data_IF_918367637528
#
_entry.id   IF_918367637528
#
_cell.length_a   1.000
_cell.length_b   1.000
_cell.length_c   1.000
_cell.angle_alpha   90.00
_cell.angle_beta   90.00
_cell.angle_gamma   90.00
#
_symmetry.space_group_name_H-M   'P 1'
#
loop_
_entity.id
_entity.type
_entity.pdbx_description
1 polymer ?
#
# COMPACT_ATOMS: atom_id res chain seq x y z
N UNK A 1 83.31 9.48 22.27
CA UNK A 1 82.13 9.08 21.80
C UNK A 1 80.73 9.47 22.18
N UNK A 2 79.77 10.70 21.60
CA UNK A 2 79.03 11.10 22.03
C UNK A 2 77.75 10.60 21.57
N UNK A 3 77.04 9.66 21.51
CA UNK A 3 75.94 9.57 20.19
C UNK A 3 74.64 10.93 20.42
N UNK A 4 74.58 11.41 19.42
CA UNK A 4 73.39 12.73 19.33
C UNK A 4 72.16 11.54 18.75
N UNK A 5 71.09 10.85 19.47
CA UNK A 5 69.97 10.84 19.29
C UNK A 5 68.79 11.34 18.46
N UNK A 6 68.51 11.43 17.46
CA UNK A 6 67.69 12.16 16.84
C UNK A 6 66.48 12.06 17.00
N UNK A 7 65.63 12.45 17.69
CA UNK A 7 63.95 12.02 18.04
C UNK A 7 63.49 12.86 16.54
N UNK A 8 62.88 12.21 15.51
CA UNK A 8 62.10 12.57 14.64
C UNK A 8 60.23 12.10 15.07
N UNK A 9 60.00 13.41 15.21
CA UNK A 9 58.56 13.47 15.70
C UNK A 9 57.69 13.57 14.34
N UNK A 10 57.15 12.40 14.39
CA UNK A 10 56.11 12.94 12.90
C UNK A 10 55.02 13.02 13.54
N UNK A 11 54.13 14.26 13.68
CA UNK A 11 52.82 14.84 13.75
C UNK A 11 52.06 14.09 12.62
N UNK A 12 51.42 13.13 13.21
CA UNK A 12 50.00 12.42 11.91
C UNK A 12 48.86 13.55 12.19
N UNK A 13 48.67 14.39 10.93
CA UNK A 13 47.43 15.26 10.78
C UNK A 13 46.89 14.05 10.63
N UNK A 14 45.26 13.63 12.28
CA UNK A 14 44.46 13.17 11.82
C UNK A 14 43.48 14.53 11.02
N UNK A 15 43.36 14.44 9.90
CA UNK A 15 41.84 14.92 9.43
C UNK A 15 40.98 14.40 9.90
N UNK A 16 40.48 14.59 10.53
CA UNK A 16 38.82 14.31 11.37
C UNK A 16 37.92 14.88 10.17
N UNK A 17 37.61 13.82 9.00
CA UNK A 17 36.34 14.52 7.78
C UNK A 17 35.13 14.52 9.00
N UNK A 18 34.72 15.20 9.75
CA UNK A 18 33.47 15.24 10.24
C UNK A 18 32.41 15.38 9.23
N UNK A 19 31.88 14.15 8.57
CA UNK A 19 30.55 14.69 8.08
C UNK A 19 29.70 14.96 8.89
N UNK A 20 29.47 16.31 8.49
CA UNK A 20 28.19 17.07 8.86
C UNK A 20 26.88 16.49 8.85
N UNK A 21 26.56 15.57 9.43
CA UNK A 21 25.10 15.18 9.62
C UNK A 21 23.88 16.31 9.33
N UNK A 22 23.91 16.64 8.34
CA UNK A 22 22.98 17.67 7.90
C UNK A 22 21.60 17.90 8.72
N UNK A 23 21.46 18.78 9.85
CA UNK A 23 20.16 18.16 10.70
C UNK A 23 19.32 18.38 10.09
N UNK A 24 17.85 17.35 9.90
CA UNK A 24 16.92 17.12 9.40
C UNK A 24 16.21 18.30 9.46
N UNK A 25 15.88 19.61 8.92
CA UNK A 25 14.91 20.65 8.71
C UNK A 25 13.39 20.39 8.03
N UNK A 26 13.14 20.22 9.12
CA UNK A 26 11.24 19.94 8.87
C UNK A 26 10.25 21.10 8.06
N UNK A 27 10.96 22.60 8.22
CA UNK A 27 10.49 23.25 7.67
C UNK A 27 10.41 23.46 6.12
N UNK A 28 11.68 22.54 5.41
CA UNK A 28 11.35 22.05 3.87
C UNK A 28 10.35 21.13 3.21
N UNK A 29 9.82 20.86 4.36
CA UNK A 29 8.61 19.57 4.07
C UNK A 29 7.06 19.92 3.95
N UNK A 30 6.00 19.89 3.26
CA UNK A 30 4.73 20.15 3.84
C UNK A 30 4.26 19.46 4.86
N UNK A 31 3.23 20.21 6.08
CA UNK A 31 2.92 19.84 6.76
C UNK A 31 1.64 18.69 6.44
N UNK A 32 2.07 17.69 6.89
CA UNK A 32 1.51 16.12 6.51
C UNK A 32 0.63 15.48 7.87
N UNK A 33 1.04 16.47 8.96
CA UNK A 33 0.62 16.09 10.12
C UNK A 33 -0.90 15.63 10.63
N UNK A 34 -0.99 14.57 11.46
CA UNK A 34 -2.41 14.21 11.66
C UNK A 34 -3.21 13.21 10.92
N UNK A 35 -4.17 12.76 11.24
CA UNK A 35 -4.61 11.77 10.28
C UNK A 35 -5.90 12.61 9.23
N UNK A 36 -5.79 11.48 7.91
CA UNK A 36 -5.96 11.35 6.79
C UNK A 36 -6.34 10.04 6.68
N UNK A 37 -7.81 10.62 6.01
CA UNK A 37 -8.99 9.80 5.61
C UNK A 37 -9.39 10.09 3.82
N UNK A 38 -9.78 8.76 3.64
CA UNK A 38 -10.49 9.07 2.23
C UNK A 38 -11.83 9.75 2.24
N UNK A 39 -11.98 10.64 1.28
CA UNK A 39 -12.81 11.67 1.16
C UNK A 39 -13.87 10.57 0.06
N UNK A 40 -15.40 10.87 0.56
CA UNK A 40 -16.50 10.91 -0.61
C UNK A 40 -16.18 10.17 -1.86
N UNK A 41 -16.59 8.88 -1.94
CA UNK A 41 -16.26 8.22 -3.48
C UNK A 41 -16.14 9.26 -4.43
N UNK A 42 -14.85 9.43 -5.08
CA UNK A 42 -14.06 9.78 -5.67
C UNK A 42 -14.82 8.83 -7.20
N UNK A 43 -15.31 9.96 -8.28
CA UNK A 43 -15.76 9.17 -9.18
C UNK A 43 -14.12 8.47 -9.96
N UNK A 44 -14.03 7.58 -10.39
CA UNK A 44 -12.71 7.23 -10.84
C UNK A 44 -12.70 8.21 -12.21
N UNK A 45 -13.49 8.50 -12.83
CA UNK A 45 -13.60 9.28 -14.39
C UNK A 45 -15.20 10.06 -14.23
N UNK A 46 -14.60 11.33 -14.13
CA UNK A 46 -15.72 12.35 -13.76
C UNK A 46 -17.17 12.56 -15.10
N UNK A 47 -16.03 11.99 -16.38
CA UNK A 47 -17.00 11.93 -17.73
C UNK A 47 -18.11 10.68 -17.62
N UNK A 48 -17.65 9.22 -16.99
CA UNK A 48 -18.40 8.67 -17.17
C UNK A 48 -19.16 8.02 -15.78
N UNK A 49 -20.06 7.15 -15.72
CA UNK A 49 -21.32 7.23 -14.50
C UNK A 49 -20.52 6.55 -13.55
N UNK A 50 -21.08 6.96 -12.61
CA UNK A 50 -20.28 6.22 -10.87
C UNK A 50 -20.28 4.96 -11.09
N UNK A 51 -19.46 4.42 -10.61
CA UNK A 51 -19.69 2.42 -10.64
C UNK A 51 -18.48 1.86 -10.55
N UNK A 52 -18.56 0.64 -9.97
CA UNK A 52 -16.99 -0.11 -9.64
C UNK A 52 -16.27 -1.11 -10.83
N UNK A 53 -14.89 0.00 -10.79
CA UNK A 53 -14.20 -0.59 -11.79
C UNK A 53 -14.64 -0.30 -13.17
N UNK A 54 -15.70 0.30 -13.47
CA UNK A 54 -16.39 0.44 -14.71
C UNK A 54 -14.88 1.55 -15.57
N UNK A 55 -14.01 2.02 -14.85
CA UNK A 55 -13.14 2.84 -15.69
C UNK A 55 -12.11 1.96 -16.07
N UNK A 56 -11.83 0.81 -15.09
CA UNK A 56 -10.47 0.03 -15.15
C UNK A 56 -10.34 -0.35 -16.60
N UNK A 57 -8.95 -0.14 -17.65
CA UNK A 57 -8.96 -0.72 -18.77
C UNK A 57 -8.14 -2.10 -18.52
N UNK A 58 -9.16 -2.87 -18.33
CA UNK A 58 -8.64 -4.19 -18.27
C UNK A 58 -8.69 -4.70 -19.92
N UNK A 59 -7.75 -5.71 -19.67
CA UNK A 59 -7.62 -6.90 -20.89
C UNK A 59 -8.84 -7.29 -21.10
N UNK A 60 -9.41 -8.61 -22.51
CA UNK A 60 -10.72 -8.94 -22.42
C UNK A 60 -10.65 -10.24 -21.44
N UNK A 61 -9.56 -10.74 -20.88
CA UNK A 61 -9.65 -12.04 -19.99
C UNK A 61 -9.76 -11.14 -18.60
N UNK A 62 -9.20 -10.40 -18.30
CA UNK A 62 -9.29 -9.99 -17.13
C UNK A 62 -10.55 -9.00 -16.72
N UNK A 63 -11.13 -8.71 -17.71
CA UNK A 63 -12.31 -8.15 -17.45
C UNK A 63 -13.56 -9.41 -17.48
N UNK A 64 -13.72 -10.39 -18.18
CA UNK A 64 -14.20 -11.87 -17.85
C UNK A 64 -13.78 -11.97 -16.17
N UNK A 65 -12.83 -11.63 -15.54
CA UNK A 65 -12.21 -12.09 -14.39
C UNK A 65 -12.85 -11.18 -13.53
N UNK A 66 -12.77 -10.16 -13.71
CA UNK A 66 -14.16 -9.32 -12.94
C UNK A 66 -15.25 -9.36 -13.00
N UNK A 67 -15.84 -9.94 -14.38
CA UNK A 67 -17.64 -9.55 -14.63
C UNK A 67 -17.77 -11.20 -13.34
N UNK A 68 -16.91 -12.26 -13.44
CA UNK A 68 -17.06 -13.19 -12.72
C UNK A 68 -17.12 -12.75 -10.88
N UNK A 69 -16.06 -12.17 -10.87
CA UNK A 69 -15.74 -11.87 -9.26
C UNK A 69 -17.23 -10.82 -8.74
N UNK A 70 -18.04 -9.94 -9.80
CA UNK A 70 -19.27 -9.10 -9.11
C UNK A 70 -19.91 -10.30 -9.19
N UNK A 71 -20.22 -11.48 -10.11
CA UNK A 71 -21.88 -12.16 -9.69
C UNK A 71 -21.75 -13.01 -8.81
N UNK A 72 -19.88 -13.47 -8.58
CA UNK A 72 -20.22 -14.21 -7.16
C UNK A 72 -20.49 -13.36 -5.78
N UNK A 73 -20.07 -11.88 -5.90
CA UNK A 73 -20.71 -10.99 -5.06
C UNK A 73 -22.55 -10.74 -4.63
N UNK A 74 -23.01 -10.77 -5.96
CA UNK A 74 -23.95 -10.87 -6.15
C UNK A 74 -25.09 -11.66 -5.75
N UNK A 75 -24.26 -13.14 -5.72
CA UNK A 75 -24.99 -14.29 -5.30
C UNK A 75 -24.32 -14.40 -3.92
N UNK A 76 -24.13 -13.15 -3.26
CA UNK A 76 -23.86 -13.35 -1.52
C UNK A 76 -22.03 -13.55 -1.53
N UNK A 77 -21.57 -14.38 -2.25
CA UNK A 77 -20.44 -15.14 -2.27
C UNK A 77 -19.44 -13.60 -1.96
N UNK A 78 -17.83 -13.79 -2.06
CA UNK A 78 -16.88 -12.80 -1.32
C UNK A 78 -15.97 -12.04 -2.86
N UNK A 79 -16.18 -12.61 -3.30
CA UNK A 79 -15.57 -12.54 -5.26
C UNK A 79 -13.97 -13.51 -4.92
N UNK A 80 -13.06 -12.15 -5.07
CA UNK A 80 -11.56 -12.88 -4.89
C UNK A 80 -11.15 -12.21 -4.32
N UNK A 81 -11.97 -11.13 -3.31
CA UNK A 81 -11.14 -10.17 -2.38
C UNK A 81 -10.07 -11.42 -1.12
N UNK A 82 -8.83 -11.14 -1.39
CA UNK A 82 -8.29 -11.62 -0.31
C UNK A 82 -8.36 -11.03 1.37
N UNK A 83 -8.76 -10.27 1.50
CA UNK A 83 -8.85 -9.71 3.06
C UNK A 83 -9.73 -10.48 3.54
N UNK A 84 -10.92 -11.37 2.84
CA UNK A 84 -11.82 -12.35 3.68
C UNK A 84 -11.13 -13.50 4.49
N UNK A 85 -9.97 -13.34 4.16
CA UNK A 85 -9.27 -14.40 4.57
C UNK A 85 -7.52 -13.78 5.72
N UNK A 86 -7.91 -12.50 5.67
CA UNK A 86 -6.80 -11.85 6.31
C UNK A 86 -5.48 -11.99 5.32
N UNK A 87 -5.67 -11.91 4.41
CA UNK A 87 -4.32 -11.28 3.85
C UNK A 87 -4.38 -9.41 3.23
N UNK A 88 -3.16 -9.16 3.61
CA UNK A 88 -3.21 -7.87 3.59
C UNK A 88 -3.75 -7.05 2.06
N UNK A 89 -4.14 -5.64 2.12
CA UNK A 89 -4.44 -5.19 1.28
C UNK A 89 -3.28 -5.18 0.05
N UNK A 90 -2.33 -4.95 0.09
CA UNK A 90 -0.94 -4.48 -0.35
C UNK A 90 -1.52 -3.49 -1.52
N UNK A 91 0.13 -2.75 -1.93
CA UNK A 91 -0.76 -2.10 -2.99
C UNK A 91 -1.26 -2.61 -4.28
N UNK A 92 -1.90 -1.63 -5.15
CA UNK A 92 -2.36 -0.20 -4.45
C UNK A 92 -3.21 -0.10 -3.68
N UNK A 93 -4.32 -0.88 -3.04
CA UNK A 93 -5.25 -0.51 -2.67
C UNK A 93 -5.12 -0.26 -1.17
N UNK A 94 -4.45 -0.83 -0.16
CA UNK A 94 -3.71 0.51 0.45
C UNK A 94 -4.51 1.76 0.62
N UNK A 95 -3.93 2.75 -0.66
CA UNK A 95 -4.26 3.25 -0.69
C UNK A 95 -5.81 3.63 -1.13
N UNK A 96 -6.62 2.81 -1.09
CA UNK A 96 -8.41 2.77 -1.11
C UNK A 96 -9.12 2.71 -0.59
N UNK A 97 -8.06 2.40 1.07
CA UNK A 97 -8.88 1.99 2.24
C UNK A 97 -10.01 3.30 2.73
N UNK A 98 -10.76 2.53 3.41
CA UNK A 98 -11.69 3.77 3.74
C UNK A 98 -10.82 4.36 5.41
N UNK A 99 -10.30 3.41 6.26
CA UNK A 99 -9.56 3.70 7.16
C UNK A 99 -8.88 5.23 6.76
N UNK A 100 -8.86 5.74 8.48
CA UNK A 100 -7.41 6.57 8.22
C UNK A 100 -5.94 6.05 8.10
N UNK A 101 -5.27 6.83 7.75
CA UNK A 101 -4.21 6.84 7.54
C UNK A 101 -3.02 8.12 8.25
N UNK A 102 -1.87 8.02 8.91
CA UNK A 102 -1.52 9.14 9.37
C UNK A 102 -0.22 9.05 8.87
N UNK A 103 0.99 10.04 8.41
CA UNK A 103 1.68 9.81 7.51
C UNK A 103 3.28 10.90 8.71
N UNK A 104 4.25 10.34 8.73
CA UNK A 104 5.32 10.64 9.15
C UNK A 104 6.81 10.78 8.52
N UNK A 105 7.18 11.76 8.28
CA UNK A 105 8.00 12.50 7.36
C UNK A 105 9.83 12.43 7.65
N UNK A 106 10.56 11.47 7.70
CA UNK A 106 12.00 11.57 8.07
C UNK A 106 13.13 11.76 6.85
N UNK A 107 14.15 12.15 7.64
CA UNK A 107 14.97 12.43 6.40
C UNK A 107 15.67 11.26 5.52
N UNK A 108 15.11 9.94 5.68
CA UNK A 108 15.65 9.23 4.98
C UNK A 108 14.64 8.41 4.15
N UNK A 109 13.08 8.87 5.25
CA UNK A 109 12.31 7.51 5.07
C UNK A 109 10.82 8.06 5.52
N UNK A 110 9.98 8.25 4.21
CA UNK A 110 8.23 8.28 4.56
C UNK A 110 7.69 7.21 5.18
N UNK A 111 6.72 7.51 6.25
CA UNK A 111 6.39 6.58 6.50
C UNK A 111 4.52 6.63 6.23
N UNK A 112 3.75 5.83 5.66
CA UNK A 112 2.19 5.97 5.76
C UNK A 112 2.00 5.13 6.49
N UNK A 113 1.29 5.12 8.03
CA UNK A 113 0.48 4.29 8.76
C UNK A 113 -0.87 4.35 8.15
N UNK A 114 -1.25 2.92 8.14
CA UNK A 114 -2.59 2.83 7.93
C UNK A 114 -3.45 1.77 8.47
N UNK A 115 -4.55 2.70 9.53
CA UNK A 115 -5.48 1.58 10.41
C UNK A 115 -5.91 0.48 10.53
N UNK A 116 -6.23 0.43 8.92
CA UNK A 116 -7.08 -0.70 8.51
C UNK A 116 -6.04 -2.28 8.24
N UNK A 117 -6.16 -3.11 9.13
CA UNK A 117 -5.17 -4.29 9.43
C UNK A 117 -3.57 -4.08 10.09
N UNK A 118 -3.45 -2.87 10.02
CA UNK A 118 -2.13 -1.72 11.12
C UNK A 118 -1.24 -2.09 10.04
N UNK A 119 -2.04 -1.45 8.77
CA UNK A 119 -0.39 -1.65 7.77
C UNK A 119 0.84 -0.59 7.43
N UNK A 120 1.74 -0.95 7.96
CA UNK A 120 2.78 0.04 7.53
C UNK A 120 3.56 0.14 5.98
N UNK A 121 3.58 1.46 5.57
CA UNK A 121 4.15 1.82 4.53
C UNK A 121 5.37 2.35 4.52
N UNK A 122 6.37 1.70 3.90
CA UNK A 122 7.81 2.63 4.03
C UNK A 122 8.63 3.21 2.25
N UNK A 123 8.38 4.41 2.73
CA UNK A 123 9.14 5.19 1.38
C UNK A 123 10.24 5.87 1.45
N UNK A 124 11.55 5.19 0.56
CA UNK A 124 12.89 5.02 0.71
C UNK A 124 13.01 6.70 0.25
N UNK A 125 13.51 7.78 0.69
CA UNK A 125 13.23 9.00 0.01
C UNK A 125 15.09 9.30 0.28
N UNK A 126 16.24 8.70 0.27
CA UNK A 126 17.83 8.43 0.37
C UNK A 126 18.39 8.52 -1.02
N UNK A 127 17.80 8.01 -1.80
CA UNK A 127 18.07 8.64 -3.23
C UNK A 127 18.98 6.50 -3.15
N UNK A 128 18.08 6.24 -2.54
CA UNK A 128 18.98 4.63 -2.83
C UNK A 128 18.60 3.86 -4.22
N UNK A 129 19.46 3.21 -4.95
CA UNK A 129 19.01 2.31 -5.35
C UNK A 129 17.97 0.99 -5.33
N UNK A 130 17.25 0.76 -6.67
CA UNK A 130 16.51 -0.29 -6.44
C UNK A 130 17.50 -1.82 -5.51
N UNK A 131 16.70 -2.59 -4.69
CA UNK A 131 17.90 -3.96 -4.11
C UNK A 131 17.51 -4.97 -4.78
N UNK A 132 18.55 -5.68 -5.24
CA UNK A 132 18.71 -6.94 -5.64
C UNK A 132 18.07 -7.84 -4.90
N UNK A 133 17.48 -8.88 -5.55
CA UNK A 133 16.80 -10.15 -4.54
C UNK A 133 15.95 -9.90 -3.73
N UNK A 134 15.60 -8.84 -3.33
CA UNK A 134 14.36 -8.98 -2.44
C UNK A 134 13.68 -9.88 -2.30
N UNK A 135 12.92 -10.50 -1.49
CA UNK A 135 11.55 -10.85 -1.88
C UNK A 135 10.49 -10.05 -1.91
N UNK A 136 9.40 -11.13 -2.68
CA UNK A 136 8.41 -10.06 -3.03
C UNK A 136 7.35 -9.93 -1.73
N UNK A 137 6.48 -8.85 -1.40
CA UNK A 137 5.97 -8.52 -0.33
C UNK A 137 4.91 -8.01 -0.57
N UNK A 138 3.51 -7.74 0.18
CA UNK A 138 2.00 -7.08 0.06
C UNK A 138 2.33 -5.75 -0.45
N UNK A 139 3.08 -5.02 0.20
CA UNK A 139 3.43 -3.74 0.42
C UNK A 139 4.27 -3.45 -0.72
N UNK A 140 4.85 -4.32 -1.05
CA UNK A 140 6.05 -4.11 -1.74
C UNK A 140 7.32 -3.38 -1.23
N UNK A 141 8.27 -2.81 -2.84
CA UNK A 141 9.30 -2.02 -2.18
C UNK A 141 9.10 -0.66 -2.74
N UNK A 142 8.66 0.72 -1.63
CA UNK A 142 9.11 1.78 -2.18
C UNK A 142 10.24 2.79 -2.67
N UNK A 143 10.36 3.50 -3.05
CA UNK A 143 11.80 4.58 -3.88
C UNK A 143 10.82 5.90 -3.98
N UNK A 144 11.04 6.83 -3.38
CA UNK A 144 10.78 7.79 -3.47
C UNK A 144 11.54 9.29 -3.36
N UNK A 145 11.08 10.36 -4.12
CA UNK A 145 11.86 11.33 -4.23
C UNK A 145 10.76 12.83 -4.00
N UNK A 146 11.14 13.75 -2.71
CA UNK A 146 10.62 14.96 -2.75
C UNK A 146 10.83 15.99 -3.77
N UNK A 147 10.02 16.66 -4.19
CA UNK A 147 10.02 17.35 -5.77
C UNK A 147 9.91 19.25 -4.83
N UNK A 148 10.67 20.18 -5.18
CA UNK A 148 10.51 21.21 -5.17
C UNK A 148 9.87 21.71 -6.52
N UNK A 149 8.61 21.42 -6.82
CA UNK A 149 7.96 22.45 -8.00
C UNK A 149 7.57 23.68 -7.73
N UNK A 150 8.50 24.28 -8.38
CA UNK A 150 8.45 25.76 -8.52
C UNK A 150 10.00 26.54 -8.00
N UNK A 151 10.76 25.35 -7.46
CA UNK A 151 12.36 26.46 -6.70
C UNK A 151 11.96 27.54 -5.75
N UNK A 152 11.11 27.26 -4.74
CA UNK A 152 10.84 28.06 -3.72
C UNK A 152 11.85 27.65 -2.47
N UNK A 153 12.40 26.80 -2.27
CA UNK A 153 13.43 26.21 -1.31
C UNK A 153 12.41 25.08 -0.43
N UNK A 154 11.61 25.01 -0.81
CA UNK A 154 10.58 23.60 0.08
C UNK A 154 9.50 23.07 -0.97
N UNK A 155 9.48 21.54 -0.37
CA UNK A 155 9.11 20.61 -1.23
C UNK A 155 7.42 20.92 -1.10
N UNK A 156 6.72 20.59 -1.87
CA UNK A 156 5.26 20.48 -2.12
C UNK A 156 4.70 18.77 -3.16
N UNK A 157 5.69 18.30 -3.29
CA UNK A 157 5.46 16.88 -3.82
C UNK A 157 6.36 15.56 -3.56
N UNK A 158 5.75 14.36 -2.93
CA UNK A 158 6.30 13.34 -2.87
C UNK A 158 6.11 12.66 -3.89
N UNK A 159 6.89 12.04 -5.42
CA UNK A 159 6.69 11.56 -6.18
C UNK A 159 7.15 9.67 -5.77
N UNK A 160 6.80 8.74 -5.89
CA UNK A 160 7.02 7.39 -5.44
C UNK A 160 6.67 6.39 -6.36
N UNK A 161 7.80 5.15 -6.85
CA UNK A 161 7.55 4.40 -7.44
C UNK A 161 7.57 3.28 -6.31
N UNK A 162 6.87 2.24 -6.85
CA UNK A 162 6.70 0.87 -6.00
C UNK A 162 6.70 -0.77 -6.95
N UNK A 163 7.60 -1.04 -6.88
CA UNK A 163 7.74 -2.55 -6.99
C UNK A 163 7.72 -3.83 -6.31
N UNK A 164 8.16 -4.85 -6.65
CA UNK A 164 8.28 -6.26 -6.11
C UNK A 164 6.94 -6.48 -5.13
N UNK A 165 5.98 -6.60 -5.68
CA UNK A 165 4.33 -7.08 -4.94
C UNK A 165 4.62 -8.13 -5.11
N UNK A 166 4.12 -8.90 -4.23
CA UNK A 166 2.89 -10.68 -4.11
C UNK A 166 1.74 -10.12 -3.66
N UNK A 167 0.66 -11.25 -4.82
CA UNK A 167 -0.71 -11.63 -4.82
C UNK A 167 -0.57 -12.46 -3.75
N UNK A 168 -1.86 -12.98 -3.82
CA UNK A 168 -3.05 -12.41 -4.47
C UNK A 168 -3.06 -10.88 -4.07
N UNK A 169 -3.84 -10.12 -5.19
CA UNK A 169 -4.07 -8.99 -5.08
C UNK A 169 -5.37 -7.82 -5.84
N UNK A 170 -6.23 -6.97 -5.36
CA UNK A 170 -6.49 -6.46 -5.99
C UNK A 170 -6.88 -4.96 -6.49
N UNK A 171 -6.88 -4.11 -7.15
CA UNK A 171 -6.48 -2.83 -6.51
C UNK A 171 -7.82 -2.19 -6.02
N UNK A 172 -8.91 -2.37 -5.64
CA UNK A 172 -9.78 -1.97 -5.08
C UNK A 172 -10.73 -2.95 -4.43
N UNK A 173 -11.32 -2.72 -2.90
CA UNK A 173 -12.71 -3.49 -2.46
C UNK A 173 -13.26 -4.38 -3.29
N UNK A 174 -13.70 -3.35 -4.65
CA UNK A 174 -14.70 -4.19 -6.00
C UNK A 174 -14.19 -5.23 -6.54
N UNK A 175 -12.80 -5.64 -6.14
CA UNK A 175 -12.14 -7.07 -6.34
C UNK A 175 -11.59 -6.93 -7.65
N UNK A 176 -11.43 -5.60 -8.68
CA UNK A 176 -10.81 -5.32 -9.84
C UNK A 176 -9.10 -5.88 -10.01
N UNK A 177 -9.18 -7.36 -10.74
CA UNK A 177 -8.04 -7.91 -10.66
C UNK A 177 -6.94 -7.07 -11.18
N UNK A 178 -5.56 -7.31 -10.19
CA UNK A 178 -4.26 -6.86 -10.94
C UNK A 178 -3.53 -8.58 -11.42
N UNK A 179 -2.70 -8.55 -12.56
CA UNK A 179 -2.14 -9.76 -13.33
C UNK A 179 -1.37 -10.90 -11.96
N UNK A 180 -1.71 -12.00 -11.98
CA UNK A 180 -0.98 -13.25 -10.85
C UNK A 180 0.87 -13.33 -11.36
N UNK A 181 1.34 -12.75 -12.17
CA UNK A 181 2.75 -12.16 -12.59
C UNK A 181 3.90 -11.47 -11.64
N UNK A 182 3.21 -10.92 -10.65
CA UNK A 182 3.29 -9.83 -10.12
C UNK A 182 4.43 -8.91 -10.11
N UNK A 183 4.65 -8.41 -11.64
CA UNK A 183 5.33 -7.60 -12.25
C UNK A 183 4.41 -5.84 -12.18
N UNK A 184 3.42 -6.13 -11.60
CA UNK A 184 2.79 -4.76 -11.42
C UNK A 184 3.98 -3.47 -10.77
N UNK A 185 3.90 -2.38 -10.97
CA UNK A 185 4.06 -1.09 -10.63
C UNK A 185 3.17 -0.17 -10.36
N UNK A 186 3.54 0.53 -9.61
CA UNK A 186 2.91 1.90 -9.15
C UNK A 186 3.74 3.01 -8.64
N UNK A 187 3.05 3.99 -9.15
CA UNK A 187 4.18 5.21 -9.30
C UNK A 187 2.52 6.15 -9.01
N UNK A 188 3.12 6.78 -7.95
CA UNK A 188 2.23 7.95 -7.36
C UNK A 188 2.90 9.35 -7.09
N UNK A 189 1.82 10.34 -7.36
CA UNK A 189 2.46 12.05 -6.76
C UNK A 189 1.00 12.05 -5.51
N UNK A 190 1.83 12.56 -4.69
CA UNK A 190 1.07 12.76 -3.46
C UNK A 190 1.85 14.03 -2.96
N UNK A 191 0.42 15.09 -3.48
CA UNK A 191 0.74 16.92 -2.65
C UNK A 191 -0.42 16.99 -1.91
N UNK A 192 -0.66 18.13 -1.16
CA UNK A 192 -1.44 18.79 -0.68
C UNK A 192 -2.39 19.22 -1.75
N UNK A 193 -3.54 19.28 -1.70
CA UNK A 193 -4.43 21.00 -2.82
C UNK A 193 -3.81 22.04 -2.70
N UNK A 194 -3.47 22.72 -3.80
CA UNK A 194 -3.18 24.04 -3.61
C UNK A 194 -4.29 25.06 -3.41
N UNK A 195 -5.36 24.50 -3.33
CA UNK A 195 -6.80 25.44 -2.88
C UNK A 195 -7.26 25.14 -1.28
N UNK A 196 -6.86 24.16 -1.05
CA UNK A 196 -7.34 23.75 0.07
C UNK A 196 -6.19 22.66 0.96
N UNK A 197 -5.37 22.89 1.70
CA UNK A 197 -4.32 22.46 2.34
C UNK A 197 -5.34 21.27 3.51
N UNK A 198 -6.50 21.00 3.54
CA UNK A 198 -6.51 20.33 4.24
C UNK A 198 -7.32 18.76 3.18
N UNK A 199 -6.94 18.86 2.11
CA UNK A 199 -6.62 17.45 1.36
C UNK A 199 -5.99 17.33 0.73
N UNK A 200 -5.35 16.06 0.68
CA UNK A 200 -4.19 15.52 0.69
C UNK A 200 -4.63 14.39 -0.31
N UNK A 201 -3.95 15.14 -1.98
CA UNK A 201 -4.00 14.11 -3.34
C UNK A 201 -2.99 13.15 -3.30
N UNK A 202 -3.38 11.84 -3.95
CA UNK A 202 -2.61 10.99 -4.19
C UNK A 202 -3.21 10.75 -5.74
N UNK A 203 -2.52 11.14 -7.00
CA UNK A 203 -2.62 10.36 -8.30
C UNK A 203 -1.75 9.30 -8.48
N UNK A 204 -2.92 8.31 -8.28
CA UNK A 204 -2.29 6.65 -8.98
C UNK A 204 -2.12 6.14 -9.77
N UNK A 205 -1.06 5.72 -10.30
CA UNK A 205 -0.91 5.36 -11.41
C UNK A 205 -0.33 3.41 -11.64
N UNK A 206 -1.39 2.61 -12.04
CA UNK A 206 -0.96 1.32 -11.79
C UNK A 206 -0.69 0.76 -13.47
N UNK A 207 0.48 0.35 -13.45
CA UNK A 207 1.03 -0.47 -14.55
C UNK A 207 1.00 -2.03 -14.93
N UNK A 208 0.57 -2.46 -15.63
CA UNK A 208 -0.19 -4.17 -14.81
C UNK A 208 -0.55 -4.98 -16.33
N UNK A 209 -0.29 -6.06 -16.40
CA UNK A 209 -0.16 -6.51 -17.48
C UNK A 209 -1.85 -6.78 -17.77
N UNK A 210 -3.02 -6.91 -16.76
CA UNK A 210 -3.93 -7.32 -16.45
C UNK A 210 -4.81 -6.06 -17.46
N UNK A 211 -4.09 -4.78 -17.95
CA UNK A 211 -4.46 -3.48 -17.96
C UNK A 211 -4.04 -3.45 -19.56
N UNK A 212 -4.72 -2.68 -20.37
CA UNK A 212 -4.68 -2.60 -21.63
C UNK A 212 -3.29 -1.30 -21.98
N UNK A 213 -3.48 -0.50 -20.66
CA UNK A 213 -2.51 0.95 -20.49
C UNK A 213 -2.58 1.22 -18.89
N UNK A 214 -1.55 1.84 -18.87
CA UNK A 214 -1.21 2.34 -17.87
C UNK A 214 -2.60 2.76 -17.11
N UNK A 215 -3.06 2.71 -15.62
CA UNK A 215 -4.33 3.67 -15.13
C UNK A 215 -4.37 3.90 -14.12
N UNK A 216 -4.32 5.64 -14.25
CA UNK A 216 -4.35 6.88 -13.44
C UNK A 216 -5.60 7.26 -12.60
N UNK A 217 -5.43 7.25 -11.18
CA UNK A 217 -6.87 7.49 -10.27
C UNK A 217 -6.34 8.25 -9.35
N UNK A 218 -6.82 9.28 -9.70
CA UNK A 218 -6.86 10.27 -8.33
C UNK A 218 -7.27 9.99 -7.01
N UNK A 219 -7.32 9.93 -5.89
CA UNK A 219 -7.42 9.70 -4.76
C UNK A 219 -7.49 10.99 -3.81
N UNK A 220 -8.42 11.22 -3.19
CA UNK A 220 -8.18 12.98 -2.53
C UNK A 220 -8.56 12.37 -0.66
N UNK A 221 -8.04 12.48 -0.35
CA UNK A 221 -7.83 12.59 1.24
C UNK A 221 -7.91 13.41 2.38
N UNK A 222 -9.21 13.60 3.18
CA UNK A 222 -9.49 14.81 4.04
C UNK A 222 -8.87 14.16 5.61
N UNK A 223 -8.04 16.01 6.26
CA UNK A 223 -7.53 15.97 7.25
C UNK A 223 -8.96 15.56 8.08
N UNK A 224 -8.33 14.86 8.82
CA UNK A 224 -9.37 14.39 10.42
C UNK A 224 -8.59 15.07 11.38
N UNK A 225 -10.26 16.46 12.45
CA UNK A 225 -9.21 17.46 12.67
C UNK A 225 -9.30 16.78 14.69
N UNK A 226 -10.08 15.13 14.78
CA UNK A 226 -10.12 14.87 16.20
C UNK A 226 -9.88 13.36 15.64
N UNK A 227 -8.43 13.17 15.72
CA UNK A 227 -7.99 11.75 15.02
C UNK A 227 -8.47 10.76 16.34
N UNK A 228 -9.02 9.40 16.10
CA UNK A 228 -8.77 8.49 16.78
C UNK A 228 -8.14 7.17 16.25
N UNK A 229 -7.41 6.52 16.58
CA UNK A 229 -6.57 5.21 15.99
C UNK A 229 -7.17 3.98 16.91
N UNK A 230 -7.63 3.36 16.03
CA UNK A 230 -8.80 2.24 16.41
C UNK A 230 -7.58 1.06 16.10
N UNK A 231 -7.46 -0.03 17.04
CA UNK A 231 -6.59 -1.23 16.45
C UNK A 231 -7.39 -2.04 15.97
N UNK A 232 -7.24 -2.45 14.58
CA UNK A 232 -7.76 -3.17 13.55
C UNK A 232 -7.24 -4.30 13.15
N UNK A 233 -7.30 -5.33 13.88
CA UNK A 233 -6.86 -6.76 13.57
C UNK A 233 -7.65 -7.64 12.77
N UNK A 234 -7.76 -8.34 12.01
CA UNK A 234 -8.25 -9.21 11.16
C UNK A 234 -8.66 -10.48 11.46
N UNK A 235 -8.21 -10.94 12.81
CA UNK A 235 -8.30 -12.64 12.84
C UNK A 235 -9.51 -12.37 13.93
N UNK A 236 -9.64 -11.13 14.83
CA UNK A 236 -10.56 -10.89 15.88
C UNK A 236 -12.11 -10.69 14.97
N UNK A 237 -12.09 -10.31 13.70
CA UNK A 237 -13.82 -10.48 13.16
C UNK A 237 -13.81 -11.01 12.22
N UNK A 238 -13.14 -11.80 11.83
CA UNK A 238 -13.16 -12.57 10.38
C UNK A 238 -13.64 -14.15 10.70
N UNK A 239 -14.72 -13.92 10.28
CA UNK A 239 -15.61 -15.78 10.60
C UNK A 239 -15.16 -15.98 9.17
N UNK A 240 -14.48 -15.95 8.79
CA UNK A 240 -14.33 -16.69 6.85
C UNK A 240 -13.06 -17.90 6.56
N UNK A 241 -13.33 -18.97 6.76
CA UNK A 241 -12.77 -20.27 6.95
C UNK A 241 -12.67 -20.26 5.06
N UNK A 242 -11.71 -20.85 4.42
CA UNK A 242 -11.11 -21.10 3.51
C UNK A 242 -11.19 -22.67 3.31
N UNK A 243 -11.61 -23.42 2.57
CA UNK A 243 -11.79 -24.90 2.07
C UNK A 243 -11.56 -25.58 0.88
N UNK A 244 -10.40 -25.53 0.28
CA UNK A 244 -10.52 -25.95 -1.29
C UNK A 244 -10.02 -23.69 -2.09
N UNK A 245 -11.35 -24.16 -2.90
CA UNK A 245 -11.21 -23.01 -3.68
C UNK A 245 -12.08 -22.11 -2.98
N UNK A 246 -13.64 -22.68 -2.08
CA UNK A 246 -14.35 -21.53 -1.16
C UNK A 246 -14.41 -21.37 0.11
N UNK A 247 -14.69 -20.26 0.31
CA UNK A 247 -14.91 -19.63 1.28
C UNK A 247 -16.59 -20.23 2.02
N UNK A 248 -16.10 -20.44 3.60
CA UNK A 248 -17.47 -20.30 4.84
C UNK A 248 -17.37 -19.69 5.81
N UNK A 249 -18.15 -19.49 6.06
CA UNK A 249 -17.96 -18.40 7.38
C UNK A 249 -18.53 -19.37 8.88
N UNK A 250 -17.93 -18.84 9.78
CA UNK A 250 -17.68 -19.78 10.96
C UNK A 250 -18.42 -19.14 11.65
N UNK A 251 -19.62 -20.04 12.39
CA UNK A 251 -20.63 -19.20 13.43
C UNK A 251 -19.59 -19.38 15.05
N UNK A 252 -20.16 -18.57 15.91
CA UNK A 252 -19.67 -18.42 17.16
C UNK A 252 -19.58 -20.02 17.76
N UNK A 253 -19.98 -21.17 17.27
CA UNK A 253 -19.64 -22.46 18.14
C UNK A 253 -19.17 -23.23 17.34
N UNK A 254 -18.27 -22.65 16.04
CA UNK A 254 -17.49 -23.07 15.49
C UNK A 254 -17.93 -24.01 14.36
N UNK A 255 -19.44 -24.17 14.23
CA UNK A 255 -20.05 -24.51 12.91
C UNK A 255 -19.72 -23.85 11.46
N UNK A 256 -19.52 -24.53 10.07
CA UNK A 256 -18.68 -24.12 9.54
C UNK A 256 -20.57 -23.78 8.01
N UNK A 257 -20.69 -22.64 7.69
CA UNK A 257 -22.16 -22.17 6.98
C UNK A 257 -21.73 -21.56 6.17
N UNK A 258 -22.58 -22.23 4.52
CA UNK A 258 -22.05 -21.20 3.38
C UNK A 258 -22.29 -20.02 3.55
N UNK A 259 -21.51 -19.45 2.86
CA UNK A 259 -20.97 -18.23 2.77
C UNK A 259 -21.89 -16.92 1.42
N UNK A 260 -22.45 -18.17 0.40
CA UNK A 260 -23.31 -17.54 -0.96
C UNK A 260 -24.12 -18.74 -0.60
N UNK A 261 -25.23 -18.25 -1.52
CA UNK A 261 -26.59 -19.00 -1.98
C UNK A 261 -25.84 -20.70 -2.81
N UNK A 262 -26.72 -21.47 -2.33
CA UNK A 262 -26.72 -23.03 -2.77
C UNK A 262 -25.36 -23.16 -2.67
N UNK A 263 -24.77 -22.94 -1.84
CA UNK A 263 -22.94 -23.39 -1.79
C UNK A 263 -22.83 -24.60 -0.94
N UNK A 264 -22.30 -25.84 -1.83
CA UNK A 264 -22.10 -27.05 -1.21
C UNK A 264 -21.71 -27.02 -0.09
N UNK A 265 -22.38 -27.77 0.97
CA UNK A 265 -21.52 -28.35 2.17
C UNK A 265 -20.10 -28.41 2.44
N UNK A 266 -19.41 -27.85 3.40
CA UNK A 266 -17.63 -27.83 3.23
C UNK A 266 -17.10 -29.47 2.98
N UNK A 267 -16.37 -29.94 1.89
CA UNK A 267 -15.39 -30.58 2.12
C UNK A 267 -14.83 -31.35 3.56
N UNK A 268 -15.05 -32.17 4.00
CA UNK A 268 -14.33 -32.16 6.07
C UNK A 268 -13.28 -33.39 5.63
N UNK A 269 -13.46 -34.06 4.54
CA UNK A 269 -13.24 -35.55 4.57
C UNK A 269 -11.13 -35.94 4.84
N UNK A 270 -10.68 -34.58 4.81
CA UNK A 270 -9.34 -34.40 5.26
C UNK A 270 -9.28 -33.67 6.97
N UNK A 271 -9.86 -33.48 7.65
CA UNK A 271 -10.23 -32.83 8.76
C UNK A 271 -10.11 -33.67 9.93
N UNK A 272 -10.67 -34.98 9.47
CA UNK A 272 -10.71 -36.57 10.35
C UNK A 272 -9.41 -37.05 10.28
N UNK A 273 -8.64 -37.06 9.45
CA UNK A 273 -7.36 -37.52 8.94
C UNK A 273 -6.07 -37.21 10.00
N UNK A 274 -6.02 -36.29 11.21
CA UNK A 274 -5.31 -36.44 12.14
C UNK A 274 -5.07 -37.00 13.59
N UNK A 275 -5.84 -38.17 13.54
CA UNK A 275 -5.80 -39.58 14.62
C UNK A 275 -5.48 -40.75 14.31
N UNK A 276 -4.00 -40.76 13.86
CA UNK A 276 -3.82 -42.19 14.01
C UNK A 276 -2.40 -42.14 14.07
#
# INVERSE_FOLDING_TARGET
MRYRSLIVSVAAALCTVAASAQAFDESKYPDWTGQWKLGPPTKWDPSKPPGRGQQAPLTAEYQAIFEDNLADQAAGGQGTDPTYICIPDGMPRAMNVVFPMEIVILPNTTYIMIEYLSMLRRIYTDGRDWPKGLEPSFMGYSIGKWIDEGATGQYNLLEVETRNLKGPRSFDPSGIPLHKDNQTVVTERIYLDKADSNILRDDITTIDRALTRPWTVTKNYRRVRNPIWIEAICSEANPHVRIGKENYMMSADGYLMPAKKDQPPPDLRYFNQQKK
#
